data_IF_346628182440
#
_entry.id   IF_346628182440
#
_cell.length_a   1.000
_cell.length_b   1.000
_cell.length_c   1.000
_cell.angle_alpha   90.00
_cell.angle_beta   90.00
_cell.angle_gamma   90.00
#
_symmetry.space_group_name_H-M   'P 1'
#
loop_
_entity.id
_entity.type
_entity.pdbx_description
1 polymer ?
#
# COMPACT_ATOMS: atom_id res chain seq x y z
N UNK A 1 -16.23 4.41 0.78
CA UNK A 1 -15.16 3.13 0.43
C UNK A 1 -14.18 3.64 -0.07
N UNK A 2 -12.70 3.69 0.18
CA UNK A 2 -12.16 4.52 -0.56
C UNK A 2 -11.53 3.63 -1.67
N UNK A 3 -11.31 4.01 -2.95
CA UNK A 3 -10.95 3.44 -3.99
C UNK A 3 -8.98 3.37 -4.02
N UNK A 4 -8.10 2.39 -4.50
CA UNK A 4 -6.56 2.76 -4.32
C UNK A 4 -6.43 2.64 -5.70
N UNK A 5 -5.58 3.83 -5.70
CA UNK A 5 -5.19 4.29 -7.23
C UNK A 5 -3.68 3.22 -7.58
N UNK A 6 -3.34 2.84 -9.02
CA UNK A 6 -1.95 2.87 -9.00
C UNK A 6 -1.18 3.30 -8.37
N UNK A 7 -1.25 4.23 -8.55
CA UNK A 7 0.12 5.32 -7.54
C UNK A 7 0.31 5.13 -6.03
N UNK A 8 -1.40 4.83 -5.71
CA UNK A 8 -1.69 4.77 -4.10
C UNK A 8 -0.63 2.90 -4.14
N UNK A 9 -1.07 2.13 -4.69
CA UNK A 9 -0.85 0.79 -4.72
C UNK A 9 0.70 0.50 -4.72
N UNK A 10 1.45 1.26 -5.35
CA UNK A 10 2.79 1.56 -6.08
C UNK A 10 3.90 1.71 -5.06
N UNK A 11 3.12 3.24 -4.17
CA UNK A 11 3.80 3.56 -3.08
C UNK A 11 4.03 2.80 -2.12
N UNK A 12 3.20 2.02 -1.84
CA UNK A 12 2.59 1.24 -0.65
C UNK A 12 4.11 -0.25 -1.11
N UNK A 13 3.98 -0.32 -2.28
CA UNK A 13 4.71 -1.55 -2.46
C UNK A 13 6.37 -1.44 -2.86
N UNK A 14 6.72 -0.05 -2.92
CA UNK A 14 8.11 0.71 -2.60
C UNK A 14 8.12 0.44 -1.50
N UNK A 15 7.88 1.01 -0.21
CA UNK A 15 7.91 0.90 1.11
C UNK A 15 8.52 -0.47 1.31
N UNK A 16 7.09 -1.25 1.03
CA UNK A 16 7.27 -3.18 0.84
C UNK A 16 8.93 -3.25 0.73
N UNK A 17 9.06 -3.37 -0.52
CA UNK A 17 10.34 -3.51 -1.13
C UNK A 17 11.67 -2.90 -0.52
N UNK A 18 11.46 -1.87 0.08
CA UNK A 18 12.79 -1.49 0.30
C UNK A 18 13.06 -1.83 1.98
N UNK A 19 12.28 -2.56 2.39
CA UNK A 19 12.17 -3.16 3.54
C UNK A 19 12.89 -1.88 4.82
N UNK A 20 12.71 -0.70 4.67
CA UNK A 20 13.08 0.17 5.73
C UNK A 20 11.94 -0.03 6.87
N UNK A 21 10.87 -0.32 7.21
CA UNK A 21 10.12 -0.65 8.17
C UNK A 21 9.85 -1.90 8.21
N UNK A 22 8.87 -2.06 9.34
CA UNK A 22 8.13 -2.97 9.49
C UNK A 22 6.67 -2.88 8.97
N UNK A 23 5.86 -3.09 8.09
CA UNK A 23 4.70 -3.42 7.33
C UNK A 23 3.48 -3.45 8.13
N UNK A 24 3.59 -4.11 9.35
CA UNK A 24 2.42 -4.17 10.65
C UNK A 24 2.82 -2.53 11.04
N UNK A 25 3.67 -1.43 10.80
CA UNK A 25 3.73 -0.49 11.50
C UNK A 25 2.98 0.75 10.43
N UNK A 26 1.97 0.50 10.43
CA UNK A 26 1.03 1.49 9.36
C UNK A 26 1.30 2.87 9.62
N UNK A 27 1.58 3.48 11.20
CA UNK A 27 1.88 5.04 11.23
C UNK A 27 3.16 5.34 10.49
N UNK A 28 4.26 4.34 10.23
CA UNK A 28 5.82 4.93 9.96
C UNK A 28 5.41 4.50 8.15
N UNK A 29 4.78 2.87 8.02
CA UNK A 29 4.17 2.61 6.11
C UNK A 29 3.90 4.37 5.65
N UNK A 30 2.33 4.98 6.61
CA UNK A 30 2.27 5.77 6.21
C UNK A 30 2.77 7.57 5.76
N UNK A 31 3.57 7.69 6.40
CA UNK A 31 4.95 8.99 6.33
C UNK A 31 5.73 8.37 5.10
N UNK A 32 6.43 7.40 4.97
CA UNK A 32 7.04 6.66 3.68
C UNK A 32 6.33 7.05 2.85
N UNK A 33 5.09 6.21 2.58
CA UNK A 33 4.26 6.53 1.24
C UNK A 33 3.61 7.35 0.77
N UNK A 34 3.28 8.38 1.90
CA UNK A 34 2.05 9.67 1.70
C UNK A 34 0.63 8.61 1.99
N UNK A 35 0.55 7.93 2.61
CA UNK A 35 -0.71 7.33 2.50
C UNK A 35 -1.19 7.96 3.78
N UNK A 36 -2.71 7.38 3.76
CA UNK A 36 -3.68 7.72 4.99
C UNK A 36 -3.62 5.89 5.84
N UNK A 37 -3.87 5.93 6.91
CA UNK A 37 -3.85 4.40 7.67
C UNK A 37 -5.06 3.92 7.04
N UNK A 38 -5.83 4.33 6.57
CA UNK A 38 -7.59 3.71 6.64
C UNK A 38 -7.16 3.01 4.54
N UNK A 39 -6.56 4.03 4.16
CA UNK A 39 -5.65 3.73 2.84
C UNK A 39 -4.77 2.49 2.85
N UNK A 40 -3.99 2.12 3.50
CA UNK A 40 -2.73 1.02 3.70
C UNK A 40 -3.64 0.04 4.23
N UNK A 41 -4.75 0.03 5.74
CA UNK A 41 -5.34 -1.26 5.71
C UNK A 41 -6.55 -1.53 4.45
N UNK A 42 -6.80 -0.86 3.80
CA UNK A 42 -7.41 -1.52 2.39
C UNK A 42 -6.55 -2.02 1.25
N UNK A 43 -5.03 -1.63 1.77
CA UNK A 43 -4.32 -2.23 0.69
C UNK A 43 -3.88 -3.50 0.98
N UNK A 44 -3.90 -3.40 2.53
CA UNK A 44 -3.27 -4.62 3.30
C UNK A 44 -4.25 -5.74 3.35
N UNK A 45 -5.63 -5.41 3.42
CA UNK A 45 -7.27 -6.29 2.90
C UNK A 45 -7.32 -6.92 1.41
N UNK A 46 -6.87 -5.92 0.51
CA UNK A 46 -7.47 -6.41 -0.60
C UNK A 46 -6.14 -6.73 -1.91
N UNK A 47 -4.74 -6.68 -1.14
CA UNK A 47 -3.50 -6.79 -1.41
C UNK A 47 -4.05 -7.76 -2.32
N UNK A 48 -4.20 -9.07 -2.73
CA UNK A 48 -4.07 -9.69 -3.87
C UNK A 48 -4.88 -9.14 -5.25
N UNK A 49 -6.30 -8.38 -4.58
CA UNK A 49 -6.63 -8.33 -5.32
C UNK A 49 -5.88 -7.05 -6.90
N UNK A 50 -6.24 -6.22 -5.76
CA UNK A 50 -4.60 -4.99 -6.50
C UNK A 50 -3.67 -5.21 -7.05
N UNK A 51 -3.07 -6.66 -6.58
CA UNK A 51 -1.84 -6.37 -7.24
C UNK A 51 -2.13 -7.39 -8.75
N UNK A 52 -3.29 -7.73 -8.44
CA UNK A 52 -3.94 -9.28 -9.47
C UNK A 52 -4.23 -7.56 -10.83
N UNK A 53 -4.90 -6.57 -10.17
CA UNK A 53 -5.29 -5.41 -11.01
C UNK A 53 -4.50 -4.63 -11.82
N UNK A 54 -3.25 -4.44 -11.00
CA UNK A 54 -2.73 -3.28 -11.42
C UNK A 54 -0.81 -3.91 -11.95
N UNK A 55 -0.97 -4.81 -11.36
CA UNK A 55 0.49 -5.71 -11.98
C UNK A 55 0.39 -6.33 -13.37
N UNK A 56 -1.13 -7.10 -13.70
CA UNK A 56 -1.70 -7.51 -14.63
C UNK A 56 -1.90 -6.61 -15.93
N UNK A 57 -2.30 -5.29 -16.01
CA UNK A 57 -2.53 -4.71 -16.67
C UNK A 57 -1.22 -4.05 -17.80
#
# INVERSE_FOLDING_TARGET
>A
MEEITKEQFEAYVDVQMSGVTNMFDVKTVGQLSGLEKEQILTIMQSYGELQDKYDNS
#
